data_IF_293093371661
#
_entry.id   IF_293093371661
#
_cell.length_a   1.000
_cell.length_b   1.000
_cell.length_c   1.000
_cell.angle_alpha   90.00
_cell.angle_beta   90.00
_cell.angle_gamma   90.00
#
_symmetry.space_group_name_H-M   'P 1'
#
loop_
_entity.id
_entity.type
_entity.pdbx_description
1 polymer ?
#
# COMPACT_ATOMS: atom_id res chain seq x y z
N UNK A 1 -18.35 16.72 1.36
CA UNK A 1 -17.62 16.87 2.38
C UNK A 1 -16.24 17.50 2.04
N UNK A 2 -15.68 17.97 2.61
CA UNK A 2 -14.10 18.68 2.46
C UNK A 2 -13.46 18.41 3.13
N UNK A 3 -11.59 18.48 2.32
CA UNK A 3 -10.20 18.38 3.09
C UNK A 3 -9.85 19.80 3.82
N UNK A 4 -9.19 19.56 4.58
CA UNK A 4 -8.46 20.53 5.07
C UNK A 4 -7.05 20.10 5.05
N UNK A 5 -6.36 21.39 5.38
CA UNK A 5 -4.73 21.43 5.38
C UNK A 5 -4.69 21.27 6.78
N UNK A 6 -5.22 21.07 7.88
CA UNK A 6 -5.48 21.43 9.50
C UNK A 6 -6.52 21.24 9.75
N UNK A 7 -6.81 20.74 11.05
CA UNK A 7 -8.20 21.04 11.75
C UNK A 7 -8.70 22.27 11.87
N UNK A 8 -9.21 22.62 10.25
CA UNK A 8 -9.58 24.30 10.74
C UNK A 8 -10.63 24.78 9.81
N UNK A 9 -11.45 25.89 9.67
CA UNK A 9 -12.60 25.99 8.90
C UNK A 9 -12.50 25.97 7.43
N UNK A 10 -11.11 26.51 6.91
CA UNK A 10 -10.86 26.68 5.46
C UNK A 10 -10.98 25.24 4.98
N UNK A 11 -11.54 24.71 3.79
CA UNK A 11 -11.04 23.68 3.38
C UNK A 11 -10.05 23.94 1.85
N UNK A 12 -9.35 22.93 1.53
CA UNK A 12 -8.94 23.15 0.61
C UNK A 12 -9.04 22.17 -0.79
N UNK A 13 -10.11 21.50 -0.47
CA UNK A 13 -10.91 20.75 -1.14
C UNK A 13 -12.56 19.91 -1.26
N UNK A 14 -13.02 20.05 -2.22
CA UNK A 14 -14.44 19.25 -1.93
C UNK A 14 -14.55 18.15 -2.18
N UNK A 15 -14.99 17.32 -1.64
CA UNK A 15 -15.12 15.91 -1.68
C UNK A 15 -16.44 15.29 -2.07
N UNK A 16 -16.72 14.68 -3.31
CA UNK A 16 -18.09 14.46 -4.06
C UNK A 16 -18.29 13.33 -2.79
N UNK A 17 -19.68 12.80 -2.58
CA UNK A 17 -20.55 12.14 -2.61
C UNK A 17 -20.09 10.63 -2.63
N UNK A 18 -19.92 9.55 -1.53
CA UNK A 18 -19.16 8.27 -1.78
C UNK A 18 -17.28 8.44 -2.50
N UNK A 19 -17.20 9.35 -2.80
CA UNK A 19 -15.80 9.51 -2.76
C UNK A 19 -14.51 9.20 -1.83
N UNK A 20 -13.82 8.15 -2.30
CA UNK A 20 -13.30 7.28 -1.38
C UNK A 20 -11.80 8.41 -0.67
N UNK A 21 -11.84 8.16 0.55
CA UNK A 21 -10.57 8.73 1.08
C UNK A 21 -9.79 7.39 1.97
N UNK A 22 -8.09 7.68 1.57
CA UNK A 22 -7.62 6.29 2.69
C UNK A 22 -6.90 7.10 3.71
N UNK A 23 -7.14 6.79 5.23
CA UNK A 23 -6.67 7.19 6.14
C UNK A 23 -5.49 6.94 6.42
N UNK A 24 -4.88 8.41 7.07
CA UNK A 24 -3.44 7.83 7.39
C UNK A 24 -3.28 7.42 8.81
N UNK A 25 -4.08 7.58 9.33
CA UNK A 25 -4.14 6.91 11.11
C UNK A 25 -5.35 5.97 11.15
N UNK A 26 -5.14 5.29 12.77
CA UNK A 26 -6.11 4.11 12.59
C UNK A 26 -7.55 4.76 14.01
N UNK A 27 -7.43 5.80 14.19
CA UNK A 27 -8.56 6.43 14.79
C UNK A 27 -8.12 8.01 14.95
N UNK A 28 -9.56 8.58 14.67
CA UNK A 28 -9.87 9.71 15.12
C UNK A 28 -8.82 10.72 16.53
N UNK A 29 -8.41 12.24 15.84
CA UNK A 29 -8.26 12.84 16.94
C UNK A 29 -9.39 13.13 18.17
N UNK A 30 -9.01 13.39 19.42
CA UNK A 30 -9.58 13.73 20.18
C UNK A 30 -10.76 15.18 20.36
N UNK A 31 -10.83 15.74 19.22
CA UNK A 31 -11.51 16.42 18.14
C UNK A 31 -11.83 16.08 17.32
N UNK A 32 -12.17 14.54 16.71
CA UNK A 32 -13.36 14.02 15.51
C UNK A 32 -12.48 14.44 14.10
N UNK A 33 -11.33 14.50 14.29
CA UNK A 33 -10.51 14.92 12.95
C UNK A 33 -9.58 13.35 12.49
N UNK A 34 -9.84 13.15 11.69
CA UNK A 34 -8.67 12.03 10.85
C UNK A 34 -7.90 12.75 9.88
N UNK A 35 -6.56 11.91 9.92
CA UNK A 35 -5.87 12.45 8.82
C UNK A 35 -5.95 11.25 7.43
N UNK A 36 -6.00 11.91 6.46
CA UNK A 36 -5.97 10.90 5.43
C UNK A 36 -4.91 11.84 4.47
N UNK A 37 -4.23 10.79 3.85
CA UNK A 37 -3.54 10.70 2.22
C UNK A 37 -3.95 10.43 0.99
N UNK A 38 -4.88 9.99 1.13
CA UNK A 38 -5.66 10.08 -0.13
C UNK A 38 -6.93 10.91 -0.67
N UNK A 39 -7.69 11.36 -1.47
CA UNK A 39 -6.81 11.93 -2.74
C UNK A 39 -5.92 12.90 -2.47
N UNK A 40 -6.32 13.69 -1.83
CA UNK A 40 -4.86 14.80 -1.38
C UNK A 40 -4.15 14.35 0.04
N UNK A 41 -3.16 14.41 0.90
CA UNK A 41 -2.80 14.94 2.53
C UNK A 41 -3.90 15.97 3.20
N UNK A 42 -4.55 15.23 3.74
CA UNK A 42 -4.83 16.37 4.73
C UNK A 42 -6.01 15.90 6.00
N UNK A 43 -6.88 16.80 6.39
CA UNK A 43 -7.55 16.21 7.26
C UNK A 43 -9.12 16.08 7.08
N UNK A 44 -9.92 15.00 7.66
CA UNK A 44 -11.31 15.41 7.32
C UNK A 44 -12.19 15.11 8.46
N UNK A 45 -13.49 15.17 8.94
CA UNK A 45 -14.45 15.36 10.19
C UNK A 45 -14.49 13.67 10.22
N UNK A 46 -14.73 13.06 11.20
CA UNK A 46 -14.91 11.77 11.27
C UNK A 46 -16.10 11.32 10.95
N UNK A 47 -16.69 12.07 11.63
CA UNK A 47 -18.82 12.06 11.70
C UNK A 47 -19.19 12.39 10.07
N UNK A 48 -18.38 12.45 9.23
CA UNK A 48 -18.65 12.79 7.46
C UNK A 48 -18.48 11.59 7.06
N UNK A 49 -17.63 10.89 7.48
CA UNK A 49 -17.56 9.24 7.00
C UNK A 49 -17.95 8.49 7.30
N UNK A 50 -18.26 7.34 6.52
CA UNK A 50 -18.98 6.33 7.02
C UNK A 50 -17.81 5.24 6.25
N UNK A 51 -17.50 4.04 7.22
CA UNK A 51 -16.83 3.22 6.93
C UNK A 51 -17.25 2.68 5.24
N UNK A 52 -16.19 2.30 4.36
CA UNK A 52 -16.82 1.71 3.22
C UNK A 52 -17.32 0.13 3.53
N UNK A 53 -18.63 0.62 3.47
CA UNK A 53 -19.15 -1.13 3.15
C UNK A 53 -18.38 -1.81 2.09
N UNK A 54 -17.53 -2.11 2.69
CA UNK A 54 -16.58 -3.63 2.83
C UNK A 54 -17.95 -4.30 2.52
N UNK A 55 -18.79 -4.78 1.58
CA UNK A 55 -18.91 -5.99 1.37
C UNK A 55 -17.80 -6.50 2.14
N UNK A 56 -18.49 -7.11 3.43
CA UNK A 56 -18.00 -8.26 3.69
C UNK A 56 -18.13 -9.90 3.15
N UNK A 57 -17.54 -9.94 1.55
CA UNK A 57 -17.33 -10.96 1.24
C UNK A 57 -16.17 -11.50 2.63
N UNK A 58 -16.68 -11.80 3.28
CA UNK A 58 -15.62 -13.25 3.91
C UNK A 58 -15.11 -13.80 3.18
N UNK A 59 -14.18 -13.09 2.43
CA UNK A 59 -12.92 -13.87 1.48
C UNK A 59 -12.54 -14.17 3.12
N UNK A 60 -12.01 -15.53 3.78
CA UNK A 60 -11.42 -15.87 4.78
C UNK A 60 -10.37 -15.11 5.02
N UNK A 61 -10.04 -14.14 5.49
CA UNK A 61 -9.07 -13.68 5.88
C UNK A 61 -7.53 -14.05 6.18
N UNK A 62 -7.16 -14.35 4.97
CA UNK A 62 -6.18 -15.43 5.11
C UNK A 62 -4.87 -15.09 5.95
N UNK A 63 -5.22 -15.06 6.95
CA UNK A 63 -4.13 -14.47 7.85
C UNK A 63 -3.18 -13.11 7.56
N UNK A 64 -3.54 -12.44 6.85
CA UNK A 64 -2.52 -11.33 6.10
C UNK A 64 -1.58 -12.68 5.64
N UNK A 65 -1.30 -13.34 4.77
CA UNK A 65 -0.34 -14.27 4.94
C UNK A 65 1.06 -13.72 4.37
N UNK A 66 1.93 -14.04 4.54
CA UNK A 66 3.20 -13.13 4.48
C UNK A 66 3.89 -13.17 3.31
N UNK A 67 3.54 -14.82 2.76
CA UNK A 67 4.02 -15.36 2.07
C UNK A 67 3.14 -14.43 0.82
N UNK A 68 4.18 -14.42 -0.80
CA UNK A 68 4.14 -13.65 -1.86
C UNK A 68 4.94 -14.88 -2.98
N UNK A 69 4.44 -14.58 -4.23
CA UNK A 69 4.98 -15.59 -5.12
C UNK A 69 5.27 -14.84 -6.31
N UNK A 70 6.43 -14.87 -7.08
CA UNK A 70 6.76 -14.04 -7.81
C UNK A 70 6.39 -14.31 -9.72
N UNK A 71 5.42 -13.33 -9.74
CA UNK A 71 4.57 -13.90 -11.16
C UNK A 71 5.22 -13.39 -12.42
N UNK A 72 6.48 -12.40 -12.29
CA UNK A 72 7.09 -11.63 -13.81
C UNK A 72 7.05 -12.70 -14.04
N UNK A 73 6.95 -13.08 -15.83
CA UNK A 73 8.07 -13.81 -16.69
C UNK A 73 9.22 -13.24 -16.92
N UNK A 74 9.59 -12.39 -16.75
CA UNK A 74 11.09 -12.09 -17.36
C UNK A 74 11.88 -12.36 -17.54
N UNK A 75 13.02 -12.87 -17.89
CA UNK A 75 14.27 -13.70 -18.36
C UNK A 75 14.87 -13.28 -16.53
N UNK A 76 15.30 -12.30 -16.32
CA UNK A 76 15.67 -12.04 -15.05
C UNK A 76 15.49 -11.65 -14.01
N UNK A 77 14.18 -12.02 -13.88
CA UNK A 77 13.52 -12.08 -12.20
C UNK A 77 13.33 -10.67 -11.98
N UNK A 78 13.27 -10.71 -11.00
CA UNK A 78 13.17 -9.13 -10.05
C UNK A 78 14.35 -8.63 -9.26
N UNK A 79 14.90 -7.76 -9.12
CA UNK A 79 15.83 -7.22 -8.22
C UNK A 79 15.43 -7.04 -6.98
N UNK A 80 16.42 -7.08 -5.66
CA UNK A 80 15.55 -7.17 -4.53
C UNK A 80 17.26 -5.80 -4.12
N UNK A 81 16.17 -4.94 -3.45
CA UNK A 81 17.17 -3.72 -3.36
C UNK A 81 17.26 -3.16 -1.93
N UNK A 82 18.66 -2.68 -1.55
CA UNK A 82 18.57 -1.54 -0.34
C UNK A 82 17.36 -0.44 0.37
N UNK A 83 17.23 -0.08 -0.83
CA UNK A 83 16.09 0.92 -0.40
C UNK A 83 14.85 0.78 -1.76
N UNK A 84 13.83 1.11 -1.45
CA UNK A 84 12.45 1.05 -2.34
C UNK A 84 12.28 2.87 -3.71
N UNK A 85 13.84 2.56 -4.43
CA UNK A 85 13.64 3.06 -5.49
C UNK A 85 15.00 1.61 -6.72
N UNK A 86 14.73 2.54 -7.95
CA UNK A 86 15.16 1.62 -9.01
C UNK A 86 17.10 1.95 -9.13
N UNK A 87 17.33 3.18 -8.18
CA UNK A 87 18.98 3.60 -8.13
C UNK A 87 19.73 2.94 -7.11
N UNK A 88 18.86 2.40 -6.25
CA UNK A 88 19.49 2.22 -4.80
C UNK A 88 20.09 0.33 -5.28
N UNK A 89 21.33 0.35 -4.13
CA UNK A 89 22.02 -1.20 -4.90
C UNK A 89 20.89 -2.42 -4.56
N UNK A 90 21.69 -2.93 -5.59
CA UNK A 90 20.96 -4.43 -5.83
C UNK A 90 21.68 -5.11 -4.60
N UNK A 91 20.61 -5.76 -4.25
CA UNK A 91 20.93 -6.87 -3.10
C UNK A 91 20.98 -8.11 -3.69
N UNK A 92 20.38 -8.49 -4.46
CA UNK A 92 19.95 -9.71 -5.28
C UNK A 92 18.70 -9.76 -6.33
N UNK A 93 18.25 -11.51 -6.67
CA UNK A 93 17.89 -11.29 -7.68
C UNK A 93 16.47 -12.50 -7.45
N UNK A 94 15.21 -12.26 -7.28
CA UNK A 94 13.94 -13.51 -7.24
C UNK A 94 13.51 -13.73 -8.61
N UNK A 95 13.40 -14.42 -9.12
CA UNK A 95 13.40 -15.54 -9.68
C UNK A 95 11.62 -15.43 -9.96
N UNK A 96 10.93 -16.11 -11.57
CA UNK A 96 9.48 -16.35 -11.56
C UNK A 96 9.35 -17.84 -10.91
N UNK A 97 8.23 -17.77 -10.01
CA UNK A 97 7.51 -18.77 -9.18
C UNK A 97 8.23 -18.64 -7.45
N UNK A 98 9.53 -18.11 -7.17
CA UNK A 98 10.03 -18.07 -6.38
C UNK A 98 8.95 -17.36 -5.02
N UNK A 99 8.63 -18.12 -3.96
CA UNK A 99 7.86 -17.78 -2.98
C UNK A 99 8.84 -16.51 -2.25
N UNK A 100 8.06 -15.75 -1.68
CA UNK A 100 9.42 -14.44 -0.64
C UNK A 100 8.35 -14.37 -0.09
N UNK A 101 8.58 -13.76 1.56
CA UNK A 101 8.24 -13.28 2.49
C UNK A 101 8.33 -12.54 2.85
N UNK A 102 7.08 -11.45 2.93
CA UNK A 102 6.63 -9.87 3.73
C UNK A 102 7.34 -9.68 4.78
N UNK A 103 7.72 -8.72 5.59
CA UNK A 103 7.90 -8.51 6.52
C UNK A 103 6.71 -8.64 7.65
N UNK A 104 6.65 -8.73 9.14
CA UNK A 104 5.76 -9.12 9.62
C UNK A 104 5.56 -7.71 10.36
N UNK A 105 4.98 -6.60 9.76
CA UNK A 105 4.45 -5.53 10.33
C UNK A 105 3.07 -4.95 9.43
N UNK A 106 2.39 -4.31 9.40
CA UNK A 106 0.88 -3.57 9.35
C UNK A 106 1.17 -3.17 7.83
N UNK A 107 0.16 -3.55 6.93
CA UNK A 107 -0.29 -3.54 5.38
C UNK A 107 0.76 -2.52 4.98
N UNK A 108 1.04 -1.22 5.91
CA UNK A 108 1.09 0.05 5.43
C UNK A 108 3.09 0.48 5.48
N UNK A 109 3.60 -0.59 6.08
CA UNK A 109 4.59 -0.96 6.06
C UNK A 109 5.12 -1.99 5.07
N UNK A 110 4.61 -2.83 4.85
CA UNK A 110 5.27 -3.63 4.06
C UNK A 110 5.28 -3.45 2.87
N UNK A 111 4.24 -1.91 2.16
CA UNK A 111 4.21 -1.72 0.82
C UNK A 111 4.79 -0.14 0.63
N UNK A 112 5.56 0.16 -0.55
CA UNK A 112 5.72 1.54 -0.48
C UNK A 112 5.76 2.01 -2.03
N UNK A 113 5.16 2.90 -2.32
CA UNK A 113 4.69 3.94 -3.54
C UNK A 113 5.61 4.71 -3.86
N UNK A 114 6.26 5.14 -5.05
CA UNK A 114 7.42 5.36 -5.10
C UNK A 114 6.42 6.30 -5.95
N UNK A 115 7.38 8.06 -6.61
CA UNK A 115 6.85 9.14 -6.62
C UNK A 115 6.81 8.73 -8.27
N UNK A 116 7.02 7.83 -8.95
CA UNK A 116 6.72 6.97 -10.09
C UNK A 116 5.58 6.34 -10.51
N UNK A 117 5.06 5.40 -9.25
CA UNK A 117 3.55 5.04 -8.99
C UNK A 117 4.02 3.79 -8.97
N UNK A 118 5.19 3.60 -8.64
CA UNK A 118 5.45 1.84 -8.77
C UNK A 118 5.70 1.06 -7.17
N UNK A 119 4.81 0.01 -6.51
CA UNK A 119 4.52 -0.01 -5.60
C UNK A 119 6.29 -1.05 -5.56
N UNK A 120 6.65 -0.91 -4.27
CA UNK A 120 7.57 -1.74 -3.86
C UNK A 120 7.19 -2.65 -2.41
N UNK A 121 7.10 -3.84 -2.61
CA UNK A 121 7.20 -4.59 -1.67
C UNK A 121 8.92 -4.72 -0.61
N UNK A 122 8.21 -4.92 0.62
CA UNK A 122 9.57 -5.16 2.00
C UNK A 122 9.02 -6.59 2.45
N UNK A 123 10.40 -7.04 1.70
CA UNK A 123 10.41 -8.93 1.97
C UNK A 123 12.10 -8.45 3.04
N UNK A 124 11.27 -10.08 3.68
CA UNK A 124 12.20 -10.86 4.31
C UNK A 124 13.26 -12.26 4.28
N UNK A 125 12.65 -12.35 3.28
CA UNK A 125 13.39 -14.02 2.07
C UNK A 125 13.08 -13.73 1.11
N UNK A 126 13.90 -14.32 0.24
CA UNK A 126 14.91 -14.71 0.16
C UNK A 126 16.12 -13.78 0.79
N UNK A 127 15.77 -12.67 0.10
CA UNK A 127 17.00 -11.78 0.52
C UNK A 127 16.17 -10.55 1.17
N UNK A 128 16.58 -9.83 2.67
CA UNK A 128 16.35 -9.30 3.17
C UNK A 128 16.37 -7.80 2.25
N UNK A 129 14.85 -6.96 1.68
CA UNK A 129 15.06 -5.91 0.91
C UNK A 129 13.53 -5.37 0.43
N UNK A 130 13.99 -4.50 -0.40
CA UNK A 130 12.64 -3.95 -1.47
C UNK A 130 12.49 -4.47 -2.67
N UNK A 131 11.64 -4.81 -3.18
CA UNK A 131 11.36 -5.59 -4.47
C UNK A 131 9.94 -4.93 -5.39
N UNK A 132 10.25 -4.88 -6.56
CA UNK A 132 9.25 -4.21 -7.30
C UNK A 132 7.80 -5.19 -7.43
N UNK A 133 6.64 -4.97 -6.48
CA UNK A 133 5.36 -5.21 -6.51
C UNK A 133 4.60 -4.99 -8.00
N UNK A 134 5.24 -3.73 -8.99
CA UNK A 134 4.71 -3.62 -10.08
C UNK A 134 4.30 -2.27 -9.96
N UNK A 135 3.27 -1.38 -10.49
CA UNK A 135 2.93 -0.16 -11.00
C UNK A 135 1.29 -0.08 -10.76
N UNK A 136 1.03 0.19 -9.94
CA UNK A 136 -0.45 0.91 -9.75
C UNK A 136 -1.20 1.80 -11.16
N UNK A 137 -0.02 2.54 -11.80
CA UNK A 137 -0.40 3.28 -12.57
C UNK A 137 -0.74 2.85 -14.00
N UNK A 138 -0.14 1.84 -14.30
CA UNK A 138 -0.20 0.47 -15.62
C UNK A 138 -0.69 -0.49 -14.89
N UNK A 139 -1.02 -0.73 -13.88
CA UNK A 139 -2.02 -2.26 -13.48
C UNK A 139 -1.39 -3.22 -13.60
N UNK A 140 0.03 -3.12 -14.05
CA UNK A 140 0.88 -4.21 -13.78
C UNK A 140 0.95 -4.35 -12.30
N UNK A 141 1.39 -6.18 -12.31
CA UNK A 141 1.62 -7.17 -11.14
C UNK A 141 3.11 -7.66 -10.67
N UNK A 142 3.55 -7.94 -9.78
CA UNK A 142 4.56 -9.21 -10.13
C UNK A 142 4.43 -9.91 -9.00
N UNK A 143 3.85 -9.65 -7.63
CA UNK A 143 3.53 -10.36 -6.60
C UNK A 143 1.95 -10.75 -6.45
N UNK A 144 1.72 -11.96 -6.04
CA UNK A 144 0.96 -12.63 -5.61
C UNK A 144 0.69 -13.21 -4.39
N UNK A 145 -0.50 -13.47 -3.95
CA UNK A 145 -0.66 -14.31 -2.45
C UNK A 145 -0.45 -15.86 -2.72
N UNK A 146 0.68 -16.33 -2.00
CA UNK A 146 0.81 -17.63 -2.35
C UNK A 146 -0.68 -18.37 -2.06
N UNK A 147 -0.65 -19.28 -3.29
CA UNK A 147 -1.82 -20.72 -3.01
C UNK A 147 -1.46 -21.37 -1.93
N UNK A 148 -1.80 -22.38 -1.02
CA UNK A 148 -1.74 -23.24 -0.70
C UNK A 148 -1.78 -24.48 -0.84
#
# INVERSE_FOLDING_TARGET
MFIYKQPSIEPIRTLEPNEEVILAGNNPSKNGWIAINSPIPGFVRAKDLKFCQQTVIVRPNPTQSLCREVIYKGNDGIAVRSRPNINSSRLGLVSYGVKVRLINRPPQEQFFQDSQGREWARITYPVNGWMSNGSRATGDQNLVVCSN
#
